data_IF_569845166353
#
_entry.id   IF_569845166353
#
_cell.length_a   1.000
_cell.length_b   1.000
_cell.length_c   1.000
_cell.angle_alpha   90.00
_cell.angle_beta   90.00
_cell.angle_gamma   90.00
#
_symmetry.space_group_name_H-M   'P 1'
#
loop_
_entity.id
_entity.type
_entity.pdbx_description
1 polymer ?
#
# COMPACT_ATOMS: atom_id res chain seq x y z
N UNK A 1 -0.23 -21.58 5.59
CA UNK A 1 0.88 -20.20 5.45
C UNK A 1 -0.47 -19.09 6.08
N UNK A 2 0.41 -18.15 6.85
CA UNK A 2 -0.55 -16.40 6.72
C UNK A 2 0.63 -16.15 5.69
N UNK A 3 -0.33 -15.54 4.78
CA UNK A 3 -0.08 -14.56 3.49
C UNK A 3 -0.23 -12.99 3.45
N UNK A 4 0.65 -11.98 3.66
CA UNK A 4 -0.05 -10.89 2.98
C UNK A 4 0.36 -10.27 1.77
N UNK A 5 -1.31 -10.02 1.22
CA UNK A 5 -1.33 -9.43 0.03
C UNK A 5 -1.16 -7.76 0.10
N UNK A 6 0.13 -6.76 0.11
CA UNK A 6 0.06 -5.22 0.25
C UNK A 6 -0.36 -4.69 -0.81
N UNK A 7 -1.57 -3.65 -1.06
CA UNK A 7 -1.28 -3.24 -1.92
C UNK A 7 -2.36 -1.53 -1.74
N UNK A 8 -1.71 -0.80 -2.41
CA UNK A 8 -2.37 0.74 -1.95
C UNK A 8 -3.86 1.09 -1.61
N UNK A 9 -4.81 0.01 -2.59
CA UNK A 9 -6.27 0.58 -2.05
C UNK A 9 -6.54 -0.73 -2.92
N UNK A 10 -7.82 -1.41 -1.91
CA UNK A 10 -8.77 -2.70 -2.81
C UNK A 10 -9.83 -2.29 -2.33
N UNK A 11 -10.68 -3.05 -2.94
CA UNK A 11 -12.07 -2.91 -3.13
C UNK A 11 -12.65 -3.76 -4.44
N UNK A 12 -13.65 -4.37 -4.19
CA UNK A 12 -14.51 -4.97 -5.48
C UNK A 12 -14.45 -4.05 -6.51
N UNK A 13 -14.88 -3.10 -6.41
CA UNK A 13 -15.17 -1.94 -7.06
C UNK A 13 -13.60 -0.93 -7.92
N UNK A 14 -12.53 -1.39 -7.16
CA UNK A 14 -10.99 -0.87 -7.87
C UNK A 14 -10.25 -1.62 -8.23
N UNK A 15 -10.84 -1.48 -9.91
CA UNK A 15 -9.74 -2.17 -11.34
C UNK A 15 -8.75 -1.36 -11.37
N UNK A 16 -8.36 -0.60 -10.88
CA UNK A 16 -6.67 -0.45 -11.67
C UNK A 16 -5.63 -1.90 -11.56
N UNK A 17 -5.01 -1.65 -12.81
CA UNK A 17 -4.23 -2.77 -12.97
C UNK A 17 -3.48 -3.58 -11.87
N UNK A 18 -2.64 -2.85 -11.01
CA UNK A 18 -2.30 -3.59 -9.72
C UNK A 18 -2.98 -4.02 -8.85
N UNK A 19 -4.15 -3.19 -8.25
CA UNK A 19 -5.20 -3.43 -7.69
C UNK A 19 -6.41 -4.57 -7.95
N UNK A 20 -6.51 -4.69 -9.29
CA UNK A 20 -7.10 -6.20 -9.79
C UNK A 20 -6.77 -6.99 -9.51
N UNK A 21 -5.45 -6.94 -10.12
CA UNK A 21 -4.27 -8.02 -10.26
C UNK A 21 -4.12 -9.14 -8.75
N UNK A 22 -3.78 -7.58 -7.33
CA UNK A 22 -3.62 -7.71 -6.15
C UNK A 22 -5.05 -8.75 -5.68
N UNK A 23 -5.97 -8.44 -6.09
CA UNK A 23 -7.74 -8.78 -5.75
C UNK A 23 -7.76 -10.52 -5.77
N UNK A 24 -6.82 -10.74 -8.00
CA UNK A 24 -6.96 -11.95 -8.05
C UNK A 24 -6.65 -13.18 -7.88
N UNK A 25 -4.69 -12.37 -7.17
CA UNK A 25 -4.15 -13.07 -6.42
C UNK A 25 -4.46 -13.41 -4.68
N UNK A 26 -4.90 -12.58 -4.18
CA UNK A 26 -5.58 -12.67 -3.49
C UNK A 26 -6.84 -14.04 -2.87
N UNK A 27 -7.81 -13.86 -3.84
CA UNK A 27 -9.17 -14.37 -3.99
C UNK A 27 -7.74 -15.96 -4.61
N UNK A 28 -7.33 -16.14 -5.29
CA UNK A 28 -6.63 -17.40 -5.70
C UNK A 28 -5.76 -18.19 -4.46
N UNK A 29 -4.84 -17.72 -3.95
CA UNK A 29 -4.26 -17.93 -3.13
C UNK A 29 -5.10 -18.41 -1.34
N UNK A 30 -6.14 -17.44 -1.37
CA UNK A 30 -7.44 -17.62 -0.45
C UNK A 30 -7.61 -18.60 -0.50
N UNK A 31 -7.91 -19.89 -1.37
CA UNK A 31 -8.40 -20.93 -1.90
C UNK A 31 -7.59 -22.01 -0.74
N UNK A 32 -6.20 -21.84 -0.57
CA UNK A 32 -5.50 -23.05 0.22
C UNK A 32 -4.52 -22.20 1.24
N UNK A 33 -4.95 -21.09 1.88
CA UNK A 33 -3.88 -20.74 2.40
C UNK A 33 -4.40 -19.52 3.31
N UNK A 34 -4.14 -19.26 4.54
CA UNK A 34 -4.46 -17.89 5.32
C UNK A 34 -4.08 -16.58 4.85
N UNK A 35 -4.85 -15.67 3.60
CA UNK A 35 -5.09 -14.81 3.11
C UNK A 35 -5.63 -13.43 4.19
N UNK A 36 -4.86 -12.38 4.04
CA UNK A 36 -5.18 -10.76 4.52
C UNK A 36 -4.39 -10.61 3.41
N UNK A 37 -5.51 -9.09 3.27
CA UNK A 37 -4.80 -8.01 2.44
C UNK A 37 -4.72 -7.21 3.02
N UNK A 38 -3.65 -6.14 3.00
CA UNK A 38 -3.13 -5.14 3.64
C UNK A 38 -3.03 -4.02 3.11
N UNK A 39 -3.78 -2.94 3.04
CA UNK A 39 -4.13 -1.55 2.41
C UNK A 39 -4.42 -0.33 3.21
N UNK A 40 -4.43 0.12 2.97
CA UNK A 40 -5.21 1.82 3.04
C UNK A 40 -6.23 2.26 2.81
N UNK A 41 -6.88 3.21 3.64
CA UNK A 41 -8.35 3.57 3.82
C UNK A 41 -8.42 4.81 2.21
N UNK A 42 -7.59 4.65 1.64
CA UNK A 42 -7.72 5.48 0.36
C UNK A 42 -8.80 4.51 -1.09
N UNK A 43 -9.21 5.29 -1.37
CA UNK A 43 -10.08 5.09 -2.57
C UNK A 43 -9.38 5.55 -3.91
N UNK A 44 -9.67 6.80 -3.89
CA UNK A 44 -8.98 7.72 -4.92
C UNK A 44 -7.18 7.67 -4.97
N UNK A 45 -7.18 7.34 -6.11
CA UNK A 45 -5.34 7.32 -6.13
C UNK A 45 -4.42 8.57 -7.03
N UNK A 46 -5.64 9.67 -6.81
CA UNK A 46 -5.02 11.25 -7.14
C UNK A 46 -4.45 11.65 -6.02
N UNK A 47 -5.32 11.43 -4.87
CA UNK A 47 -5.36 12.22 -3.54
C UNK A 47 -4.48 11.72 -2.33
N UNK A 48 -5.31 10.36 -2.28
CA UNK A 48 -5.49 9.45 -1.21
C UNK A 48 -5.76 9.65 -0.11
N UNK A 49 -6.82 10.31 -0.25
CA UNK A 49 -8.04 10.69 0.68
C UNK A 49 -8.30 9.07 1.48
N UNK A 50 -8.52 9.34 2.37
CA UNK A 50 -8.89 8.53 3.47
C UNK A 50 -10.73 8.47 3.55
N UNK A 51 -11.03 7.50 2.65
CA UNK A 51 -12.74 8.00 2.03
C UNK A 51 -13.55 6.18 2.75
N UNK A 52 -12.23 5.25 3.38
CA UNK A 52 -13.29 4.06 3.86
C UNK A 52 -12.50 4.46 5.19
N UNK A 53 -13.36 3.45 6.35
CA UNK A 53 -13.39 4.14 7.34
C UNK A 53 -11.50 2.30 7.82
N UNK A 54 -10.75 3.06 9.01
CA UNK A 54 -9.88 2.22 9.22
C UNK A 54 -10.38 0.90 9.78
N UNK A 55 -9.90 -0.39 9.80
CA UNK A 55 -10.14 -1.40 10.41
C UNK A 55 -9.76 -2.99 9.47
N UNK A 56 -11.01 -3.84 9.86
CA UNK A 56 -11.17 -4.65 9.10
C UNK A 56 -12.26 -4.88 8.30
N UNK A 57 -12.38 -5.88 7.24
CA UNK A 57 -13.79 -6.07 6.30
C UNK A 57 -13.18 -7.79 5.35
N UNK A 58 -14.42 -7.86 5.16
CA UNK A 58 -14.16 -9.10 3.92
C UNK A 58 -14.42 -8.94 2.50
N UNK A 59 -13.54 -9.25 1.76
CA UNK A 59 -14.30 -8.75 0.03
C UNK A 59 -13.61 -9.94 -0.59
N UNK A 60 -15.26 -10.28 -0.96
CA UNK A 60 -15.39 -11.30 -1.85
C UNK A 60 -14.49 -12.83 -0.63
N UNK A 61 -14.84 -13.19 0.13
CA UNK A 61 -14.62 -13.82 1.33
C UNK A 61 -12.56 -13.97 1.41
N UNK A 62 -12.35 -12.73 1.04
CA UNK A 62 -10.89 -12.55 1.74
C UNK A 62 -10.80 -11.60 2.90
N UNK A 63 -10.10 -11.60 3.54
CA UNK A 63 -10.10 -11.10 4.99
C UNK A 63 -9.71 -9.50 4.21
N UNK A 64 -9.46 -8.46 4.89
CA UNK A 64 -8.82 -6.62 4.96
C UNK A 64 -8.74 -6.29 5.88
N UNK A 65 -7.42 -5.38 5.88
CA UNK A 65 -7.28 -4.58 7.00
C UNK A 65 -6.69 -3.06 6.46
N UNK A 66 -7.59 -2.26 6.52
CA UNK A 66 -7.84 -1.23 6.25
C UNK A 66 -6.74 -0.35 7.10
N UNK A 67 -5.77 0.69 6.84
CA UNK A 67 -5.07 1.69 7.49
C UNK A 67 -5.11 2.80 7.28
N UNK A 68 -4.94 3.76 8.10
CA UNK A 68 -5.07 5.42 7.44
C UNK A 68 -3.75 5.98 6.94
N UNK A 69 -4.11 6.23 5.98
CA UNK A 69 -3.05 7.48 5.17
C UNK A 69 -2.67 8.60 5.78
N UNK A 70 -1.23 9.17 6.05
CA UNK A 70 -1.26 9.77 7.29
C UNK A 70 -1.80 11.34 6.94
N UNK A 71 -1.55 11.67 5.48
CA UNK A 71 -2.19 13.24 4.72
C UNK A 71 -2.18 13.03 3.30
N UNK A 72 -3.42 13.90 2.99
CA UNK A 72 -4.15 13.66 1.16
C UNK A 72 -2.47 13.71 0.39
N UNK A 73 -2.03 13.40 -0.95
CA UNK A 73 -0.93 14.52 -1.55
C UNK A 73 -1.66 15.45 -1.98
N UNK A 74 0.23 16.30 -2.06
CA UNK A 74 -0.08 17.75 -2.27
C UNK A 74 0.42 17.57 -3.69
N UNK A 75 -0.70 17.68 -4.70
CA UNK A 75 0.07 17.50 -6.10
C UNK A 75 1.35 18.54 -6.37
N UNK A 76 1.27 19.39 -5.63
CA UNK A 76 2.72 20.60 -6.00
C UNK A 76 3.74 20.42 -5.39
N UNK A 77 3.72 19.79 -4.38
CA UNK A 77 5.05 19.44 -3.65
C UNK A 77 5.37 17.97 -4.42
N UNK A 78 4.63 17.35 -4.44
CA UNK A 78 5.03 15.99 -5.30
C UNK A 78 5.51 16.62 -6.64
N UNK A 79 4.88 17.18 -7.81
CA UNK A 79 5.09 17.51 -8.48
C UNK A 79 6.84 18.21 -9.05
N UNK A 80 6.65 19.10 -7.49
CA UNK A 80 8.13 19.59 -7.81
C UNK A 80 9.20 18.91 -7.19
N UNK A 81 8.98 17.50 -5.87
CA UNK A 81 10.11 16.57 -5.46
C UNK A 81 10.50 15.75 -7.10
N UNK A 82 9.06 15.36 -7.67
CA UNK A 82 9.36 14.81 -9.16
C UNK A 82 10.63 15.31 -10.01
N UNK A 83 10.37 16.60 -10.24
CA UNK A 83 11.49 17.54 -11.28
C UNK A 83 12.75 17.46 -10.90
N UNK A 84 13.00 17.75 -9.67
CA UNK A 84 14.06 16.80 -8.86
C UNK A 84 15.02 15.65 -8.74
N UNK A 85 14.25 14.77 -8.49
CA UNK A 85 14.47 13.53 -8.95
C UNK A 85 14.84 12.71 -10.05
N UNK A 86 13.97 13.34 -10.74
CA UNK A 86 14.04 12.87 -12.45
C UNK A 86 14.70 14.11 -13.42
N UNK A 87 14.88 15.37 -13.38
CA UNK A 87 15.46 16.15 -14.27
C UNK A 87 16.65 16.67 -13.07
N UNK A 88 17.17 16.62 -12.13
CA UNK A 88 18.29 16.98 -11.36
C UNK A 88 18.95 15.95 -10.78
N UNK A 89 20.63 16.63 -10.40
CA UNK A 89 21.42 15.36 -9.54
C UNK A 89 20.72 16.20 -8.21
N UNK A 90 20.65 14.67 -7.32
CA UNK A 90 19.87 15.18 -6.11
C UNK A 90 20.15 13.34 -5.22
N UNK A 91 19.94 13.39 -3.56
CA UNK A 91 20.40 12.54 -3.25
C UNK A 91 19.48 11.29 -2.91
N UNK A 92 20.28 10.50 -2.03
CA UNK A 92 19.09 9.55 -1.62
C UNK A 92 18.17 10.19 -0.42
N UNK A 93 18.01 11.06 0.05
CA UNK A 93 17.52 11.95 1.19
C UNK A 93 16.19 12.68 0.14
N UNK A 94 16.57 12.84 -0.87
CA UNK A 94 15.41 13.60 -2.08
C UNK A 94 14.22 12.22 -2.59
N UNK A 95 15.32 11.31 -2.94
CA UNK A 95 14.13 10.21 -3.47
C UNK A 95 13.19 9.69 -2.47
N UNK A 96 13.81 9.30 -0.83
CA UNK A 96 12.87 9.47 0.06
C UNK A 96 11.18 10.38 0.43
N UNK A 97 12.38 11.91 0.22
CA UNK A 97 11.27 12.40 -0.09
C UNK A 97 10.17 12.73 -1.10
N UNK A 98 10.65 12.35 -1.82
CA UNK A 98 9.51 12.13 -3.09
C UNK A 98 8.84 10.82 -3.13
N UNK A 99 9.40 9.77 -2.26
CA UNK A 99 8.36 8.41 -2.21
C UNK A 99 7.63 8.67 -1.57
N UNK A 100 7.71 9.59 0.15
CA UNK A 100 6.70 9.92 1.07
C UNK A 100 5.85 11.01 0.16
N UNK A 101 6.07 11.78 -0.77
CA UNK A 101 4.95 12.86 -1.31
C UNK A 101 4.16 12.16 -2.56
N UNK A 102 4.58 10.93 -2.91
CA UNK A 102 3.85 10.36 -3.57
C UNK A 102 2.64 9.32 -2.79
N UNK A 103 3.41 8.68 -1.84
CA UNK A 103 2.75 8.02 -1.05
C UNK A 103 2.05 6.50 -1.58
N UNK A 104 0.90 6.32 -1.31
CA UNK A 104 0.24 6.45 0.35
C UNK A 104 1.27 6.42 1.20
N UNK A 105 1.02 7.34 2.06
CA UNK A 105 1.97 7.19 3.13
C UNK A 105 1.06 7.01 4.66
N UNK A 106 1.41 5.47 4.77
CA UNK A 106 0.62 4.87 5.85
C UNK A 106 2.01 4.25 6.53
N UNK A 107 2.39 4.76 8.08
CA UNK A 107 3.67 3.95 8.66
C UNK A 107 2.70 2.99 9.72
N UNK A 108 1.44 3.53 10.12
CA UNK A 108 0.58 2.08 10.31
C UNK A 108 0.48 0.77 10.21
N UNK A 109 0.67 0.72 8.67
CA UNK A 109 0.40 -0.17 7.48
C UNK A 109 1.57 -1.03 7.76
N UNK A 110 2.98 -0.29 7.83
CA UNK A 110 4.26 -0.97 7.33
C UNK A 110 4.28 -1.26 9.11
N UNK A 111 4.02 -0.89 10.03
CA UNK A 111 4.50 -1.27 11.13
C UNK A 111 3.56 -2.95 11.04
N UNK A 112 2.98 -3.01 10.80
CA UNK A 112 1.49 -3.54 11.49
C UNK A 112 2.15 -4.75 10.25
N UNK A 113 2.33 -5.22 9.04
CA UNK A 113 2.78 -5.81 8.17
C UNK A 113 4.36 -6.19 9.05
N UNK A 114 5.04 -5.22 8.92
CA UNK A 114 6.78 -5.89 10.37
C UNK A 114 5.97 -6.49 11.82
N UNK A 115 5.39 -6.52 12.07
CA UNK A 115 5.19 -7.01 13.27
C UNK A 115 4.82 -8.00 13.10
N UNK A 116 5.60 -9.00 14.84
CA UNK A 116 5.62 -10.48 14.50
C UNK A 116 4.51 -11.01 15.18
N UNK A 117 3.35 -10.10 16.01
CA UNK A 117 2.18 -10.00 16.17
C UNK A 117 1.46 -10.43 14.82
N UNK A 118 1.32 -9.60 14.11
CA UNK A 118 0.71 -10.45 12.90
C UNK A 118 0.72 -11.62 11.53
N UNK A 119 1.77 -12.29 12.03
CA UNK A 119 2.49 -13.45 12.04
C UNK A 119 2.49 -14.03 10.69
N UNK A 120 2.72 -13.16 9.68
CA UNK A 120 2.62 -13.35 8.64
C UNK A 120 3.93 -14.28 7.94
N UNK A 121 4.08 -15.39 7.30
CA UNK A 121 5.26 -16.24 6.45
C UNK A 121 5.90 -15.74 5.87
N UNK A 122 5.20 -14.83 4.53
CA UNK A 122 5.26 -14.16 3.28
C UNK A 122 4.02 -12.83 3.35
N UNK A 123 4.69 -11.86 2.35
CA UNK A 123 3.82 -10.79 2.10
C UNK A 123 4.91 -10.54 0.68
N UNK A 124 3.45 -10.54 -0.45
CA UNK A 124 3.14 -9.83 -1.77
C UNK A 124 2.90 -8.39 -1.83
N UNK A 125 3.93 -7.30 -2.03
CA UNK A 125 3.85 -6.29 -2.32
C UNK A 125 3.62 -5.51 -3.88
N UNK A 126 2.77 -5.35 -4.24
CA UNK A 126 1.78 -4.43 -5.20
C UNK A 126 2.74 -3.02 -5.22
N UNK A 127 2.59 -2.75 -6.58
CA UNK A 127 3.35 -1.41 -7.17
C UNK A 127 4.60 -0.73 -6.11
N UNK A 128 5.72 -1.40 -6.71
CA UNK A 128 6.86 -1.04 -6.33
C UNK A 128 7.26 0.49 -6.03
N UNK A 129 6.65 0.86 -6.91
CA UNK A 129 7.17 2.71 -7.06
C UNK A 129 6.25 3.05 -5.81
N UNK A 130 5.52 2.28 -4.73
CA UNK A 130 4.74 3.51 -3.75
C UNK A 130 5.32 2.92 -2.54
N UNK A 131 5.09 3.74 -1.73
CA UNK A 131 5.52 3.97 0.12
C UNK A 131 5.05 2.54 0.52
N UNK A 132 4.23 2.12 0.26
CA UNK A 132 3.92 1.03 1.09
C UNK A 132 5.04 0.03 0.42
N UNK A 133 5.18 -0.22 -0.80
CA UNK A 133 6.22 -1.22 -1.50
C UNK A 133 7.41 -1.31 -0.64
N UNK A 134 8.14 0.25 -1.07
CA UNK A 134 9.44 0.17 -0.51
C UNK A 134 9.82 -0.12 0.84
N UNK A 135 8.51 0.49 1.97
CA UNK A 135 9.25 0.47 3.15
C UNK A 135 8.68 -0.55 3.74
N UNK A 136 7.56 -1.21 3.36
CA UNK A 136 6.80 -2.47 4.06
C UNK A 136 7.96 -3.49 3.90
N UNK A 137 8.32 -3.76 2.28
CA UNK A 137 9.69 -4.75 1.98
C UNK A 137 10.67 -4.55 2.95
N UNK A 138 11.26 -3.55 3.21
CA UNK A 138 12.29 -3.55 4.02
C UNK A 138 12.33 -3.66 5.61
N UNK A 139 10.85 -3.52 6.01
CA UNK A 139 10.54 -3.19 7.58
C UNK A 139 10.81 -4.87 7.93
N UNK A 140 10.28 -6.13 6.93
CA UNK A 140 10.10 -7.48 7.44
C UNK A 140 11.44 -7.92 7.13
#
# INVERSE_FOLDING_TARGET
>A
MKLAVVVQRYGAEINGGAELHARYVAEHLARHHEVEVVTTCARDYVTWRNEWPAGEDTINGVRERRFPVRRERDPHDFGRRSQVVFEQPHSVADELAWLESEGPTSPALVRYVASRDAGFDFAFFFSARYYHAWHGARAM
#
